data_IF_806408083985
#
_entry.id   IF_806408083985
#
_cell.length_a   1.000
_cell.length_b   1.000
_cell.length_c   1.000
_cell.angle_alpha   90.00
_cell.angle_beta   90.00
_cell.angle_gamma   90.00
#
_symmetry.space_group_name_H-M   'P 1'
#
loop_
_entity.id
_entity.type
_entity.pdbx_description
1 polymer ?
#
# COMPACT_ATOMS: atom_id res chain seq x y z
N UNK A 1 24.58 7.12 -14.92
CA UNK A 1 25.14 7.61 -14.23
C UNK A 1 25.40 6.43 -13.30
N UNK A 2 26.55 6.37 -12.76
CA UNK A 2 27.06 4.73 -11.49
C UNK A 2 26.08 5.68 -10.32
N UNK A 3 25.67 4.20 -9.46
CA UNK A 3 24.69 4.29 -8.46
C UNK A 3 25.75 4.54 -7.49
N UNK A 4 25.74 5.29 -6.74
CA UNK A 4 26.46 5.90 -5.17
C UNK A 4 26.78 4.72 -4.67
N UNK A 5 27.31 4.24 -3.64
CA UNK A 5 28.22 3.07 -2.96
C UNK A 5 26.75 2.66 -1.69
N UNK A 6 26.24 3.94 -1.84
CA UNK A 6 25.10 3.90 -0.53
C UNK A 6 23.96 3.13 -0.96
N UNK A 7 23.49 2.92 -2.60
CA UNK A 7 22.17 2.38 -2.92
C UNK A 7 23.11 0.90 -3.00
N UNK A 8 24.54 -0.24 -2.69
CA UNK A 8 24.54 -0.85 -2.58
C UNK A 8 25.11 -1.11 -1.57
N UNK A 9 25.02 -0.46 -0.50
CA UNK A 9 25.66 -0.73 1.00
C UNK A 9 24.49 -1.73 1.96
N UNK A 10 25.37 -2.86 2.48
CA UNK A 10 24.78 -3.71 3.33
C UNK A 10 24.66 -2.69 4.84
N UNK A 11 23.66 -3.34 6.09
CA UNK A 11 23.91 -3.94 6.73
C UNK A 11 24.97 -4.50 7.46
N UNK A 12 25.73 -3.94 8.57
CA UNK A 12 26.01 -4.71 9.64
C UNK A 12 25.64 -6.03 10.24
N UNK A 13 24.33 -5.82 10.34
CA UNK A 13 23.65 -6.85 10.67
C UNK A 13 22.24 -6.50 9.85
N UNK A 14 21.87 -8.41 9.33
CA UNK A 14 20.63 -8.56 8.81
C UNK A 14 19.49 -7.64 10.13
N UNK A 15 18.51 -7.48 9.66
CA UNK A 15 16.96 -6.65 10.19
C UNK A 15 16.31 -7.65 9.76
N UNK A 16 15.55 -8.58 10.82
CA UNK A 16 14.83 -9.64 10.53
C UNK A 16 13.12 -8.75 10.64
N UNK A 17 12.03 -9.01 10.26
CA UNK A 17 10.39 -9.30 10.53
C UNK A 17 10.05 -10.31 10.51
N UNK A 18 9.54 -11.05 11.38
CA UNK A 18 8.48 -11.74 11.54
C UNK A 18 6.94 -11.94 10.74
N UNK A 19 6.60 -12.56 9.75
CA UNK A 19 5.03 -11.98 8.90
C UNK A 19 4.98 -13.41 9.18
N UNK A 20 3.42 -13.40 8.79
CA UNK A 20 2.56 -15.03 8.98
C UNK A 20 2.52 -15.42 7.59
N UNK A 21 2.33 -14.36 6.28
CA UNK A 21 2.86 -15.25 5.07
C UNK A 21 4.10 -15.26 4.79
N UNK A 22 5.22 -14.53 4.82
CA UNK A 22 6.57 -14.47 4.53
C UNK A 22 6.86 -15.69 5.34
N UNK A 23 7.09 -15.68 6.89
CA UNK A 23 7.65 -16.26 8.13
C UNK A 23 8.41 -15.60 8.39
N UNK A 24 9.69 -14.61 7.44
CA UNK A 24 10.39 -13.84 8.08
C UNK A 24 10.77 -13.08 6.43
N UNK A 25 10.64 -11.61 6.74
CA UNK A 25 11.22 -10.73 6.05
C UNK A 25 12.30 -10.37 5.93
N UNK A 26 13.18 -10.33 5.10
CA UNK A 26 14.91 -10.14 5.31
C UNK A 26 15.32 -8.54 4.93
N UNK A 27 15.62 -8.09 5.59
CA UNK A 27 16.75 -6.73 5.45
C UNK A 27 18.01 -6.26 5.96
N UNK A 28 18.58 -6.45 4.36
CA UNK A 28 19.81 -7.06 4.10
C UNK A 28 20.75 -5.32 3.71
N UNK A 29 19.44 -4.26 2.92
CA UNK A 29 20.43 -3.27 2.34
C UNK A 29 20.23 -2.12 2.83
N UNK A 30 21.19 -1.26 3.25
CA UNK A 30 20.73 0.46 4.35
C UNK A 30 20.31 0.92 3.59
N UNK A 31 20.17 0.78 2.26
CA UNK A 31 18.90 1.96 1.78
C UNK A 31 17.39 1.62 2.19
N UNK A 32 17.09 -0.15 2.06
CA UNK A 32 15.71 0.27 2.27
C UNK A 32 15.54 -0.19 3.82
N UNK A 33 16.48 -0.23 4.90
CA UNK A 33 16.37 -0.17 6.44
C UNK A 33 16.05 1.60 6.63
N UNK A 34 16.91 2.22 6.17
CA UNK A 34 17.15 3.59 6.42
C UNK A 34 15.06 4.25 5.74
N UNK A 35 14.59 3.78 4.95
CA UNK A 35 13.39 4.50 3.71
C UNK A 35 12.22 3.50 4.60
N UNK A 36 12.69 2.64 5.77
CA UNK A 36 11.46 1.98 6.07
C UNK A 36 11.57 2.77 7.85
N UNK A 37 12.37 3.11 8.50
CA UNK A 37 12.40 4.20 9.34
C UNK A 37 11.93 5.85 9.05
N UNK A 38 11.29 6.37 7.96
CA UNK A 38 11.08 7.27 7.05
C UNK A 38 9.85 7.37 8.02
N UNK A 39 8.99 8.43 8.65
CA UNK A 39 8.02 9.06 9.25
C UNK A 39 6.90 8.68 8.39
N UNK A 40 6.89 8.89 6.73
CA UNK A 40 6.05 8.72 6.02
C UNK A 40 5.52 7.20 5.63
N UNK A 41 6.58 6.14 5.72
CA UNK A 41 6.63 4.75 5.85
C UNK A 41 5.91 3.81 6.94
N UNK A 42 6.81 4.66 8.03
CA UNK A 42 6.03 4.60 9.41
C UNK A 42 4.25 4.59 9.68
N UNK A 43 3.69 6.06 9.11
CA UNK A 43 2.56 6.17 8.75
C UNK A 43 1.52 5.08 8.82
N UNK A 44 2.13 4.20 7.23
CA UNK A 44 1.39 2.71 6.87
C UNK A 44 1.07 2.01 8.53
N UNK A 45 1.56 1.92 9.41
CA UNK A 45 1.39 1.17 10.52
C UNK A 45 -0.18 1.60 10.44
N UNK A 46 -0.54 2.58 10.59
CA UNK A 46 -1.79 3.43 11.05
C UNK A 46 -3.01 3.14 9.69
N UNK A 47 -2.61 2.99 8.97
CA UNK A 47 -3.48 2.44 7.34
C UNK A 47 -3.91 1.25 7.37
N UNK A 48 -5.24 0.76 7.73
CA UNK A 48 -5.45 -0.60 7.48
C UNK A 48 -5.35 -0.94 5.76
N UNK A 49 -5.07 -1.84 5.86
CA UNK A 49 -5.19 -2.37 4.32
C UNK A 49 -6.77 -2.93 3.67
N UNK A 50 -7.73 -3.23 4.31
CA UNK A 50 -8.72 -3.57 3.90
C UNK A 50 -9.91 -2.29 4.53
N UNK A 51 -9.62 -1.43 4.84
CA UNK A 51 -10.42 -0.01 5.31
C UNK A 51 -11.51 -0.69 6.44
N UNK A 52 -12.65 -0.46 5.89
CA UNK A 52 -13.73 -1.02 7.05
C UNK A 52 -14.12 -2.49 7.03
N UNK A 53 -13.69 -3.54 6.20
CA UNK A 53 -14.11 -4.94 6.19
C UNK A 53 -13.45 -5.38 7.74
N UNK A 54 -12.89 -4.90 8.36
CA UNK A 54 -12.80 -5.22 9.59
C UNK A 54 -13.94 -5.27 10.47
N UNK A 55 -15.02 -4.52 9.92
CA UNK A 55 -16.45 -4.59 10.40
C UNK A 55 -16.98 -5.80 10.39
N UNK A 56 -16.56 -6.49 8.93
CA UNK A 56 -17.59 -7.66 9.09
C UNK A 56 -16.53 -8.83 8.99
N UNK A 57 -15.35 -8.50 9.04
CA UNK A 57 -13.99 -9.81 8.94
C UNK A 57 -13.25 -9.05 10.34
N UNK A 58 -13.72 -9.63 11.63
CA UNK A 58 -12.79 -8.74 12.41
C UNK A 58 -11.60 -8.99 12.78
N UNK A 59 -10.61 -10.04 12.08
CA UNK A 59 -9.11 -9.96 12.07
C UNK A 59 -8.80 -9.45 11.13
N UNK A 60 -9.86 -8.74 10.18
CA UNK A 60 -8.83 -7.91 9.27
C UNK A 60 -8.43 -6.28 9.24
N UNK A 61 -7.44 -6.75 10.37
CA UNK A 61 -6.92 -5.30 11.27
C UNK A 61 -5.64 -5.09 10.22
N UNK A 62 -5.04 -6.04 9.25
CA UNK A 62 -3.88 -5.65 9.34
C UNK A 62 -3.30 -4.43 8.23
N UNK A 63 -2.33 -3.87 8.31
CA UNK A 63 -1.83 -2.42 7.89
C UNK A 63 -1.09 -2.79 6.68
N UNK A 64 -1.18 -1.53 6.01
CA UNK A 64 -0.40 -1.56 5.00
C UNK A 64 1.16 -1.51 5.09
N UNK A 65 1.64 -1.35 6.09
CA UNK A 65 3.31 -1.29 6.56
C UNK A 65 3.25 -2.89 6.02
N UNK A 66 2.84 -3.83 6.84
CA UNK A 66 2.93 -5.33 6.54
C UNK A 66 2.76 -5.57 5.15
N UNK A 67 1.74 -4.90 4.60
CA UNK A 67 1.74 -5.10 2.71
C UNK A 67 2.91 -4.91 2.19
N UNK A 68 3.30 -3.54 2.36
CA UNK A 68 4.66 -2.98 1.59
C UNK A 68 6.07 -3.85 2.09
N UNK A 69 6.02 -4.33 3.13
CA UNK A 69 7.12 -5.26 3.48
C UNK A 69 6.91 -6.64 2.85
N UNK A 70 5.75 -7.45 2.72
CA UNK A 70 5.88 -8.20 1.44
C UNK A 70 5.95 -8.11 0.41
N UNK A 71 5.36 -7.42 -0.23
CA UNK A 71 5.87 -7.08 -2.02
C UNK A 71 7.12 -6.59 -1.83
N UNK A 72 7.96 -5.89 -0.81
CA UNK A 72 9.22 -5.88 -0.71
C UNK A 72 10.14 -7.41 -1.13
N UNK A 73 9.41 -8.11 -0.10
CA UNK A 73 10.04 -9.44 0.14
C UNK A 73 9.97 -10.12 -1.03
N UNK A 74 9.15 -10.37 -1.80
CA UNK A 74 8.70 -10.94 -2.87
C UNK A 74 9.41 -10.52 -4.02
N UNK A 75 9.65 -9.29 -4.04
CA UNK A 75 10.67 -8.50 -4.99
C UNK A 75 12.22 -9.15 -4.61
N UNK A 76 12.08 -8.75 -3.93
CA UNK A 76 13.46 -9.68 -3.14
C UNK A 76 14.06 -10.97 -3.67
N UNK A 77 13.18 -12.08 -3.60
CA UNK A 77 13.22 -12.89 -3.45
C UNK A 77 12.72 -12.93 -5.31
N UNK A 78 12.22 -12.95 -5.65
CA UNK A 78 12.10 -13.46 -7.16
C UNK A 78 13.32 -12.47 -7.83
N UNK A 79 14.32 -11.65 -7.56
CA UNK A 79 15.38 -11.12 -7.76
C UNK A 79 16.81 -12.16 -7.39
N UNK A 80 16.87 -12.27 -6.24
CA UNK A 80 17.79 -13.42 -5.54
C UNK A 80 17.72 -14.30 -6.08
N UNK A 81 16.22 -15.06 -6.05
CA UNK A 81 16.73 -16.68 -6.08
C UNK A 81 16.46 -16.86 -7.87
N UNK A 82 15.66 -15.99 -8.77
CA UNK A 82 15.62 -16.34 -9.61
C UNK A 82 16.03 -15.69 -11.20
N UNK A 83 16.35 -14.22 -10.71
CA UNK A 83 16.99 -13.02 -11.72
C UNK A 83 18.40 -13.23 -12.00
N UNK A 84 19.25 -13.30 -10.54
CA UNK A 84 20.55 -13.65 -10.33
C UNK A 84 21.39 -13.84 -11.42
N UNK A 85 22.18 -13.76 -12.02
CA UNK A 85 22.90 -14.47 -13.43
C UNK A 85 22.24 -14.72 -14.69
N UNK A 86 21.31 -14.50 -14.61
CA UNK A 86 20.86 -14.15 -15.92
C UNK A 86 20.61 -13.49 -16.91
N UNK A 87 21.00 -12.98 -18.41
CA UNK A 87 21.95 -12.54 -19.33
C UNK A 87 20.34 -11.07 -19.11
N UNK A 88 19.53 -11.42 -18.99
CA UNK A 88 18.51 -10.43 -19.53
C UNK A 88 17.99 -9.51 -17.88
N UNK A 89 18.66 -9.84 -16.93
CA UNK A 89 18.94 -9.16 -15.40
C UNK A 89 19.97 -8.54 -15.68
N UNK A 90 20.19 -7.25 -14.92
CA UNK A 90 21.02 -6.18 -14.97
C UNK A 90 21.10 -6.18 -12.91
N UNK A 91 21.81 -6.03 -12.09
CA UNK A 91 21.70 -6.06 -10.99
C UNK A 91 21.69 -4.73 -10.46
N UNK A 92 22.38 -3.53 -11.20
CA UNK A 92 22.33 -2.29 -11.05
C UNK A 92 20.53 -1.77 -10.72
N UNK A 93 19.78 -2.35 -11.32
CA UNK A 93 18.47 -2.27 -11.08
C UNK A 93 17.86 -2.87 -9.76
N UNK A 94 18.32 -3.70 -9.42
CA UNK A 94 18.01 -4.45 -7.87
C UNK A 94 17.20 -2.89 -7.06
N UNK A 95 18.38 -2.02 -6.38
CA UNK A 95 18.14 -0.75 -5.63
C UNK A 95 16.87 -0.16 -6.07
N UNK A 96 16.47 0.04 -7.38
CA UNK A 96 15.17 0.41 -7.75
C UNK A 96 14.21 -0.49 -8.08
N UNK A 97 14.19 -1.78 -7.92
CA UNK A 97 12.84 -2.55 -7.73
C UNK A 97 12.37 -2.79 -6.39
N UNK A 98 13.26 -3.01 -5.77
CA UNK A 98 13.07 -3.28 -3.99
C UNK A 98 12.64 -1.62 -3.05
N UNK A 99 13.25 -0.24 -3.97
CA UNK A 99 12.25 0.85 -3.63
C UNK A 99 11.04 1.10 -3.82
N UNK A 100 10.84 0.44 -5.52
CA UNK A 100 9.60 0.59 -5.66
C UNK A 100 8.63 -0.14 -5.23
N UNK A 101 9.02 -1.75 -4.86
CA UNK A 101 8.27 -2.77 -4.28
C UNK A 101 7.84 -2.13 -3.25
N UNK A 102 8.85 -1.42 -1.61
CA UNK A 102 8.72 -1.01 -0.32
C UNK A 102 7.66 0.27 -0.77
N UNK A 103 7.66 0.97 -1.49
CA UNK A 103 7.37 2.16 -2.08
C UNK A 103 5.85 2.40 -2.43
N UNK A 104 5.28 1.76 -2.98
CA UNK A 104 4.46 1.49 -4.16
C UNK A 104 2.66 2.37 -3.19
N UNK A 105 2.61 1.89 -2.59
CA UNK A 105 1.54 2.33 -1.45
C UNK A 105 1.42 3.75 -0.31
N UNK A 106 2.89 3.64 -0.41
CA UNK A 106 2.85 5.39 0.34
C UNK A 106 2.07 6.48 0.33
N UNK A 107 1.65 6.79 -0.42
CA UNK A 107 0.20 7.80 -0.47
C UNK A 107 -0.98 7.28 -0.38
N UNK A 108 -1.61 5.64 0.04
CA UNK A 108 -2.52 5.47 0.63
C UNK A 108 -3.19 6.59 1.96
N UNK A 109 -4.37 6.72 2.03
CA UNK A 109 -5.38 7.60 2.61
C UNK A 109 -5.80 6.50 4.27
N UNK A 110 -6.19 6.79 5.43
CA UNK A 110 -6.84 6.37 5.46
C UNK A 110 -8.39 5.90 5.08
N UNK A 111 -8.53 4.58 5.18
CA UNK A 111 -9.73 3.87 4.61
C UNK A 111 -9.68 3.95 3.09
N UNK A 112 -8.71 3.97 2.34
CA UNK A 112 -8.41 3.81 1.23
C UNK A 112 -8.92 4.74 0.08
N UNK A 113 -9.63 3.45 -0.80
CA UNK A 113 -10.29 4.11 -1.71
C UNK A 113 -11.62 5.19 -1.30
N UNK A 114 -12.42 4.72 -0.23
CA UNK A 114 -13.61 5.86 0.60
C UNK A 114 -13.35 7.08 0.35
N UNK A 115 -11.99 7.29 1.49
CA UNK A 115 -11.77 8.80 1.68
C UNK A 115 -11.57 9.23 -0.02
N UNK A 116 -10.27 8.66 -1.19
CA UNK A 116 -9.94 9.27 -2.21
C UNK A 116 -11.72 9.57 -3.31
N UNK A 117 -12.81 9.06 -3.06
CA UNK A 117 -14.04 9.35 -3.03
C UNK A 117 -14.87 10.61 -3.09
N UNK A 118 -14.21 10.69 -1.96
CA UNK A 118 -15.10 12.05 -1.08
C UNK A 118 -14.63 13.38 -1.80
N UNK A 119 -12.88 12.81 -1.41
CA UNK A 119 -12.01 14.02 -1.36
C UNK A 119 -11.43 14.46 -2.78
N UNK A 120 -11.77 13.89 -3.36
CA UNK A 120 -11.32 14.07 -5.11
C UNK A 120 -9.61 13.56 -4.84
N UNK A 121 -9.23 12.48 -3.99
CA UNK A 121 -7.55 12.88 -4.20
C UNK A 121 -7.84 11.40 -4.85
N UNK A 122 -5.88 11.34 -4.92
CA UNK A 122 -5.54 10.14 -5.65
C UNK A 122 -4.24 9.75 -5.24
N UNK A 123 -4.05 8.18 -4.71
CA UNK A 123 -3.04 7.98 -4.02
C UNK A 123 -1.98 7.65 -4.83
N UNK A 124 -1.79 7.56 -6.46
CA UNK A 124 -0.61 7.87 -7.13
C UNK A 124 0.25 9.08 -6.70
N UNK A 125 -0.85 9.89 -6.81
CA UNK A 125 -0.39 11.31 -7.18
C UNK A 125 -0.08 11.56 -5.86
N UNK A 126 -0.30 10.92 -4.62
CA UNK A 126 0.62 11.45 -3.14
C UNK A 126 1.48 10.47 -2.78
N UNK A 127 1.64 9.42 -3.48
CA UNK A 127 3.08 8.26 -3.90
C UNK A 127 3.94 9.34 -4.49
N UNK A 128 3.60 9.63 -5.86
CA UNK A 128 4.33 11.03 -6.29
C UNK A 128 5.05 11.56 -5.71
N UNK A 129 3.92 12.70 -4.92
CA UNK A 129 4.60 14.10 -4.53
C UNK A 129 4.93 13.46 -3.47
N UNK A 130 4.80 12.39 -2.24
CA UNK A 130 5.77 11.81 -0.98
C UNK A 130 7.24 11.88 -1.93
N UNK A 131 7.48 11.14 -2.80
CA UNK A 131 8.95 10.09 -3.31
C UNK A 131 9.63 11.26 -3.68
N UNK A 132 8.56 12.53 -4.37
CA UNK A 132 9.58 13.76 -5.08
C UNK A 132 9.68 15.02 -4.11
N UNK A 133 9.11 14.70 -3.25
CA UNK A 133 8.67 16.16 -2.29
C UNK A 133 9.75 16.58 -1.32
N UNK A 134 9.72 17.58 -0.99
CA UNK A 134 10.43 17.59 0.51
C UNK A 134 9.76 16.93 1.66
N UNK A 135 10.42 15.71 1.78
CA UNK A 135 10.26 14.56 2.66
C UNK A 135 11.29 13.60 3.00
N UNK A 136 11.29 12.92 4.28
CA UNK A 136 11.92 11.99 4.64
C UNK A 136 12.53 11.09 4.00
N UNK A 137 11.54 10.44 3.04
CA UNK A 137 11.55 9.38 2.16
C UNK A 137 12.57 10.29 0.51
N UNK A 138 12.24 11.10 0.14
CA UNK A 138 12.80 11.62 -0.80
C UNK A 138 14.57 12.29 -0.32
N UNK A 139 14.68 12.42 0.62
CA UNK A 139 16.08 12.88 1.64
C UNK A 139 16.88 11.46 1.61
N UNK A 140 16.36 10.17 1.63
CA UNK A 140 16.57 9.37 1.77
C UNK A 140 17.18 8.82 0.07
N UNK A 141 16.26 8.09 -0.39
CA UNK A 141 16.37 8.37 -2.01
C UNK A 141 17.34 8.80 -3.05
N UNK A 142 17.64 10.37 -2.49
CA UNK A 142 18.47 11.51 -3.34
C UNK A 142 20.34 11.13 -2.70
N UNK A 143 20.15 10.32 -1.43
CA UNK A 143 21.58 9.97 -1.45
C UNK A 143 21.83 8.19 -2.46
N UNK A 144 21.25 8.37 -3.27
CA UNK A 144 21.56 7.34 -4.33
C UNK A 144 22.16 8.02 -5.57
N UNK A 145 20.91 9.24 -5.95
CA UNK A 145 21.51 10.25 -6.90
C UNK A 145 20.43 11.20 -7.01
N UNK A 146 20.49 12.40 -7.30
CA UNK A 146 19.68 13.16 -7.54
C UNK A 146 18.05 13.07 -8.42
N UNK A 147 18.64 12.06 -9.20
CA UNK A 147 17.43 11.74 -9.96
C UNK A 147 16.76 10.23 -9.67
N UNK A 148 17.29 9.54 -8.41
CA UNK A 148 17.02 8.41 -7.89
C UNK A 148 15.32 8.89 -7.58
N UNK A 149 15.10 9.36 -6.72
CA UNK A 149 13.62 9.54 -6.45
C UNK A 149 12.18 9.85 -7.58
N UNK A 150 12.74 10.45 -8.34
CA UNK A 150 11.91 10.18 -9.89
C UNK A 150 12.14 9.16 -10.62
N UNK A 151 13.25 8.24 -10.78
CA UNK A 151 13.13 7.03 -11.17
C UNK A 151 12.35 6.27 -10.88
N UNK A 152 12.18 5.87 -9.21
CA UNK A 152 11.11 5.28 -8.49
C UNK A 152 10.02 5.70 -8.61
N UNK A 153 9.64 6.93 -8.41
CA UNK A 153 8.13 7.17 -9.04
C UNK A 153 7.62 6.77 -10.10
N UNK A 154 9.11 6.92 -11.50
CA UNK A 154 8.39 7.13 -12.22
C UNK A 154 7.91 5.06 -12.57
N UNK A 155 8.47 4.54 -11.98
CA UNK A 155 8.49 2.79 -11.97
C UNK A 155 7.17 2.79 -11.35
N UNK A 156 6.73 3.12 -10.35
CA UNK A 156 5.59 3.16 -9.62
C UNK A 156 3.74 3.65 -10.40
N UNK A 157 4.24 4.66 -10.57
CA UNK A 157 3.44 5.18 -12.18
C UNK A 157 3.90 4.68 -13.48
N UNK A 158 4.67 3.60 -13.81
CA UNK A 158 4.48 2.52 -15.18
C UNK A 158 4.90 3.10 -16.27
N UNK A 159 5.51 4.38 -15.75
CA UNK A 159 6.31 5.89 -16.94
C UNK A 159 7.38 5.36 -16.82
N UNK A 160 8.73 4.37 -16.06
CA UNK A 160 10.01 4.12 -16.41
C UNK A 160 10.31 3.24 -18.12
N UNK A 161 11.16 3.31 -18.56
CA UNK A 161 11.22 3.25 -19.43
C UNK A 161 11.73 1.06 -18.82
N UNK A 162 12.58 0.42 -17.70
CA UNK A 162 12.97 -0.39 -17.87
C UNK A 162 11.50 -1.07 -17.21
N UNK A 163 10.64 -2.06 -18.47
CA UNK A 163 9.55 -2.50 -18.37
C UNK A 163 9.57 -4.05 -17.61
N UNK A 164 11.08 -4.45 -17.37
CA UNK A 164 10.92 -5.61 -16.37
C UNK A 164 10.49 -5.65 -14.96
N UNK A 165 11.48 -4.04 -14.49
CA UNK A 165 10.98 -3.89 -12.84
C UNK A 165 9.39 -3.36 -12.94
N UNK A 166 9.39 -2.83 -13.90
CA UNK A 166 7.92 -2.12 -13.65
C UNK A 166 6.79 -3.62 -13.68
N UNK A 167 7.20 -4.77 -14.00
CA UNK A 167 6.33 -5.75 -14.50
C UNK A 167 6.26 -6.51 -12.71
N UNK A 168 7.37 -6.56 -12.17
CA UNK A 168 7.59 -7.07 -10.93
C UNK A 168 6.55 -6.75 -9.74
N UNK A 169 6.39 -5.47 -10.11
CA UNK A 169 5.35 -4.87 -9.13
C UNK A 169 3.90 -5.03 -9.09
N UNK A 170 3.96 -4.69 -11.03
CA UNK A 170 2.32 -4.06 -11.84
C UNK A 170 2.20 -4.79 -12.79
N UNK A 171 1.42 -6.05 -12.81
CA UNK A 171 1.80 -6.79 -13.69
C UNK A 171 0.39 -7.56 -13.92
N UNK A 172 -0.13 -8.92 -14.22
CA UNK A 172 -1.16 -9.72 -14.34
C UNK A 172 -0.73 -10.28 -12.99
N UNK A 173 0.15 -10.85 -12.92
CA UNK A 173 0.80 -12.09 -11.47
C UNK A 173 1.86 -11.00 -10.96
N UNK A 174 1.89 -10.15 -10.19
CA UNK A 174 2.86 -9.21 -9.26
C UNK A 174 2.85 -9.39 -7.74
N UNK A 175 4.08 -8.74 -7.42
CA UNK A 175 4.65 -8.67 -5.82
C UNK A 175 3.00 -8.56 -5.48
N UNK A 176 2.96 -7.04 -5.40
CA UNK A 176 1.51 -6.81 -5.10
C UNK A 176 0.28 -7.63 -4.36
N UNK A 177 -0.19 -8.00 -5.99
CA UNK A 177 -0.56 -9.17 -5.85
C UNK A 177 -1.10 -10.41 -5.20
N UNK A 178 0.19 -10.60 -5.35
CA UNK A 178 0.71 -12.41 -4.79
C UNK A 178 0.57 -11.96 -3.06
N UNK A 179 0.91 -10.98 -2.27
CA UNK A 179 1.10 -10.35 -0.96
C UNK A 179 -0.13 -10.18 -0.71
N UNK A 180 -1.15 -9.23 -0.92
CA UNK A 180 -2.44 -8.69 -0.26
C UNK A 180 -3.34 -9.93 -0.48
N UNK A 181 -3.06 -11.31 -1.80
CA UNK A 181 -4.23 -12.00 -1.51
C UNK A 181 -3.89 -12.86 -0.67
N UNK A 182 -3.02 -13.38 -0.15
CA UNK A 182 -2.92 -14.03 0.90
C UNK A 182 -2.43 -13.63 2.07
N UNK A 183 -2.16 -12.46 1.81
CA UNK A 183 -2.67 -11.84 3.50
C UNK A 183 -3.59 -11.54 4.08
N UNK A 184 -4.91 -11.06 2.81
CA UNK A 184 -6.14 -10.98 3.22
C UNK A 184 -6.84 -12.01 3.33
N UNK A 185 -6.21 -13.02 2.50
CA UNK A 185 -7.21 -14.51 2.97
C UNK A 185 -6.70 -14.90 4.36
N UNK A 186 -5.67 -14.69 4.98
CA UNK A 186 -5.13 -15.25 6.17
C UNK A 186 -5.77 -14.29 7.19
N UNK A 187 -5.66 -12.87 6.95
CA UNK A 187 -6.28 -11.99 7.99
C UNK A 187 -8.02 -11.89 8.17
N UNK A 188 -8.73 -12.24 6.64
CA UNK A 188 -9.67 -12.82 6.82
C UNK A 188 -10.69 -13.85 7.49
N UNK A 189 -9.67 -15.25 7.01
CA UNK A 189 -9.96 -16.39 8.29
C UNK A 189 -10.08 -17.37 6.99
N UNK A 190 -10.28 -16.81 5.34
CA UNK A 190 -10.17 -17.65 4.48
C UNK A 190 -9.42 -18.35 4.05
N UNK A 191 -9.89 -19.67 3.30
CA UNK A 191 -9.21 -20.27 2.80
C UNK A 191 -9.09 -20.53 0.85
N UNK A 192 -9.56 -19.62 0.56
CA UNK A 192 -10.28 -19.71 -1.29
C UNK A 192 -9.00 -18.99 -1.52
N UNK A 193 -8.66 -17.86 -1.08
CA UNK A 193 -7.41 -16.98 -1.57
C UNK A 193 -6.35 -17.34 -1.24
N UNK A 194 -5.90 -18.43 -1.32
CA UNK A 194 -4.58 -19.13 -0.84
C UNK A 194 -4.09 -19.98 -2.10
N UNK A 195 -2.84 -19.82 -3.24
CA UNK A 195 -2.13 -20.37 -3.60
C UNK A 195 -1.14 -20.60 -3.87
N UNK A 196 -0.03 -21.80 -4.54
CA UNK A 196 1.13 -21.99 -4.54
C UNK A 196 1.82 -20.82 -4.48
N UNK A 197 2.50 -20.15 -3.98
CA UNK A 197 3.25 -18.84 -4.55
C UNK A 197 4.79 -19.11 -4.16
N UNK A 198 5.30 -20.19 -3.66
CA UNK A 198 5.92 -20.61 -3.58
C UNK A 198 6.93 -21.32 -5.10
N UNK A 199 5.85 -22.14 -5.58
CA UNK A 199 5.72 -22.90 -7.02
C UNK A 199 5.57 -21.46 -8.06
N UNK A 200 5.27 -20.64 -8.21
CA UNK A 200 5.14 -19.40 -8.88
C UNK A 200 6.11 -18.69 -8.90
N UNK A 201 6.65 -18.27 -8.25
CA UNK A 201 8.23 -17.25 -7.20
C UNK A 201 9.54 -18.51 -8.22
N UNK A 202 9.46 -19.32 -7.67
CA UNK A 202 10.65 -20.18 -8.37
C UNK A 202 10.66 -21.08 -10.07
N UNK A 203 9.36 -20.56 -10.78
CA UNK A 203 9.38 -20.60 -11.97
C UNK A 203 9.09 -19.52 -12.95
N UNK A 204 8.95 -18.07 -12.16
CA UNK A 204 9.37 -16.70 -12.59
C UNK A 204 10.86 -16.64 -13.35
N UNK A 205 10.79 -15.81 -14.59
CA UNK A 205 12.24 -15.91 -15.25
C UNK A 205 11.84 -14.15 -15.97
N UNK A 206 13.34 -13.80 -16.05
CA UNK A 206 13.45 -12.33 -16.61
C UNK A 206 13.25 -12.37 -18.29
N UNK A 207 12.72 -11.65 -18.69
CA UNK A 207 12.65 -11.54 -20.25
C UNK A 207 13.23 -10.16 -20.22
N UNK A 208 13.25 -9.44 -21.61
CA UNK A 208 13.58 -8.04 -21.42
C UNK A 208 12.42 -7.18 -21.48
N UNK A 209 11.68 -7.49 -21.08
CA UNK A 209 9.96 -6.33 -20.85
C UNK A 209 9.25 -6.57 -19.54
N UNK A 210 9.30 -8.26 -19.40
CA UNK A 210 8.52 -8.55 -18.52
C UNK A 210 8.74 -9.89 -17.87
N UNK A 211 8.18 -10.24 -16.18
CA UNK A 211 8.22 -11.36 -16.02
C UNK A 211 7.52 -12.19 -16.53
N UNK A 212 8.56 -13.66 -16.97
CA UNK A 212 7.64 -15.01 -17.16
C UNK A 212 7.72 -15.90 -16.34
N UNK A 213 6.26 -16.91 -16.86
CA UNK A 213 6.33 -17.76 -16.18
C UNK A 213 6.64 -19.20 -16.71
N UNK A 214 7.06 -20.38 -16.39
CA UNK A 214 7.45 -21.26 -17.46
C UNK A 214 6.59 -22.04 -17.52
N UNK A 215 6.43 -22.62 -18.39
CA UNK A 215 4.51 -23.37 -18.91
C UNK A 215 4.40 -24.72 -17.61
N UNK A 216 5.34 -25.35 -16.87
CA UNK A 216 5.38 -26.37 -15.78
C UNK A 216 5.05 -25.56 -15.04
N UNK A 217 4.82 -24.25 -14.60
CA UNK A 217 3.69 -23.83 -13.78
C UNK A 217 2.29 -23.26 -13.68
N UNK A 218 1.63 -23.53 -14.99
CA UNK A 218 0.24 -22.83 -15.53
C UNK A 218 -0.98 -23.59 -14.54
N UNK A 219 -0.63 -24.73 -13.89
CA UNK A 219 -1.73 -25.06 -12.40
C UNK A 219 -1.45 -23.98 -11.51
N UNK A 220 -0.03 -23.56 -11.39
CA UNK A 220 -0.44 -22.83 -10.87
C UNK A 220 -0.35 -21.32 -10.69
N UNK A 221 -0.43 -20.82 -11.44
CA UNK A 221 -1.13 -19.72 -12.82
C UNK A 221 -2.90 -19.59 -12.38
N UNK A 222 -3.38 -20.89 -12.75
CA UNK A 222 -4.55 -21.28 -12.86
C UNK A 222 -5.52 -20.94 -11.27
N UNK A 223 -4.68 -21.48 -10.25
CA UNK A 223 -4.89 -21.12 -9.49
C UNK A 223 -5.01 -20.20 -8.19
N UNK A 224 -3.83 -19.34 -8.93
CA UNK A 224 -3.60 -17.68 -8.17
C UNK A 224 -4.92 -17.06 -9.08
N UNK A 225 -4.71 -17.06 -9.96
CA UNK A 225 -6.61 -16.94 -10.99
C UNK A 225 -7.72 -16.85 -10.54
N UNK A 226 -7.83 -18.14 -10.01
CA UNK A 226 -8.83 -18.64 -9.59
C UNK A 226 -9.19 -18.16 -7.59
N UNK A 227 -7.88 -18.33 -6.94
CA UNK A 227 -7.63 -17.67 -5.72
C UNK A 227 -8.54 -15.83 -5.59
N UNK A 228 -7.85 -15.00 -6.89
CA UNK A 228 -8.04 -13.92 -7.02
C UNK A 228 -9.16 -13.79 -7.14
N UNK A 229 -10.16 -14.56 -8.44
CA UNK A 229 -11.74 -14.19 -8.46
C UNK A 229 -12.36 -14.59 -7.24
N UNK A 230 -12.27 -15.63 -6.62
CA UNK A 230 -12.90 -16.25 -5.32
C UNK A 230 -12.33 -14.58 -3.96
N UNK A 231 -11.56 -13.94 -3.67
CA UNK A 231 -11.41 -12.99 -2.94
C UNK A 231 -12.06 -11.93 -3.36
N UNK A 232 -12.04 -11.51 -4.54
CA UNK A 232 -13.05 -10.61 -5.16
C UNK A 232 -14.10 -10.62 -5.03
N UNK A 233 -14.81 -11.87 -5.25
CA UNK A 233 -16.34 -12.50 -5.10
C UNK A 233 -16.90 -12.62 -3.34
N UNK A 234 -15.91 -12.55 -3.03
CA UNK A 234 -16.59 -13.08 -1.12
C UNK A 234 -16.32 -12.00 -0.37
N UNK A 235 -14.70 -11.44 -0.49
CA UNK A 235 -14.31 -10.48 0.21
C UNK A 235 -14.37 -9.27 0.15
N UNK A 236 -13.36 -8.61 -1.10
CA UNK A 236 -13.52 -7.57 -1.82
C UNK A 236 -15.11 -6.52 -1.97
N UNK A 237 -15.93 -7.48 -2.35
CA UNK A 237 -17.77 -6.91 -2.96
C UNK A 237 -18.66 -8.09 -1.65
N UNK A 238 -17.67 -8.15 -0.62
CA UNK A 238 -18.56 -8.26 0.05
C UNK A 238 -20.20 -6.97 0.84
N UNK A 239 -21.46 -7.68 0.69
CA UNK A 239 -22.10 -6.27 0.51
C UNK A 239 -22.38 -5.51 1.64
N UNK A 240 -21.97 -6.04 3.43
CA UNK A 240 -21.87 -5.53 4.30
C UNK A 240 -21.11 -4.37 4.70
N UNK A 241 -19.64 -5.27 3.72
CA UNK A 241 -18.29 -4.56 3.95
C UNK A 241 -18.79 -2.97 2.88
N UNK A 242 -19.65 -3.17 1.88
CA UNK A 242 -19.56 -2.49 0.89
C UNK A 242 -20.53 -1.19 2.06
N UNK A 243 -21.39 -1.67 2.30
CA UNK A 243 -22.16 -0.59 3.66
C UNK A 243 -21.67 0.58 4.08
N UNK A 244 -20.64 -0.53 4.98
CA UNK A 244 -20.20 0.02 5.71
C UNK A 244 -18.76 1.36 5.23
N UNK A 245 -18.58 1.00 4.05
CA UNK A 245 -17.78 2.21 2.90
C UNK A 245 -18.87 3.23 2.82
N UNK A 246 -20.44 3.13 2.54
CA UNK A 246 -21.48 3.50 2.40
C UNK A 246 -21.41 4.89 3.16
N UNK A 247 -21.84 3.56 4.67
CA UNK A 247 -21.88 4.96 6.15
C UNK A 247 -20.23 6.06 5.88
N UNK A 248 -19.43 5.18 6.08
CA UNK A 248 -18.10 6.07 5.61
C UNK A 248 -18.39 7.55 5.09
N UNK A 249 -18.64 6.72 3.79
CA UNK A 249 -18.35 8.19 2.98
C UNK A 249 -19.65 8.75 3.17
N UNK A 250 -20.97 8.69 3.45
CA UNK A 250 -22.19 9.53 3.60
C UNK A 250 -21.78 10.41 4.76
N UNK A 251 -20.60 9.92 6.24
CA UNK A 251 -20.63 10.82 7.08
C UNK A 251 -19.55 12.01 6.76
N UNK A 252 -18.63 11.71 6.19
CA UNK A 252 -17.41 12.45 5.72
C UNK A 252 -18.36 13.75 4.57
N UNK A 253 -18.85 13.13 3.94
CA UNK A 253 -19.61 14.12 3.07
C UNK A 253 -20.57 14.81 3.45
N UNK A 254 -21.26 14.14 4.53
CA UNK A 254 -22.01 15.04 5.48
C UNK A 254 -21.28 16.57 6.29
N UNK A 255 -19.99 15.93 6.77
CA UNK A 255 -19.20 16.97 7.50
C UNK A 255 -18.66 18.01 6.45
N UNK A 256 -18.48 17.83 5.72
CA UNK A 256 -17.98 19.14 4.15
C UNK A 256 -19.63 19.69 4.30
N UNK A 257 -20.28 19.24 3.88
CA UNK A 257 -21.24 20.24 3.86
C UNK A 257 -21.64 20.89 4.47
N UNK A 258 -21.77 20.18 6.23
CA UNK A 258 -21.98 21.60 7.16
C UNK A 258 -20.71 22.40 7.61
N UNK A 259 -20.01 21.88 7.15
CA UNK A 259 -18.84 23.24 7.17
C UNK A 259 -18.67 24.00 5.99
N UNK A 260 -19.51 23.07 4.69
CA UNK A 260 -19.37 24.87 3.50
C UNK A 260 -20.81 25.90 4.05
N UNK A 261 -22.02 25.25 5.07
CA UNK A 261 -23.07 25.92 5.48
C UNK A 261 -22.80 26.20 6.57
N UNK A 262 -21.85 26.53 7.46
CA UNK A 262 -21.24 27.54 8.19
C UNK A 262 -21.76 26.91 9.52
N UNK A 263 -21.68 25.45 9.66
CA UNK A 263 -22.77 24.67 10.74
C UNK A 263 -21.62 24.61 12.12
N UNK A 264 -22.35 25.35 13.45
CA UNK A 264 -20.94 25.22 14.55
C UNK A 264 -21.36 23.73 14.93
N UNK A 265 -20.12 22.82 14.87
CA UNK A 265 -19.71 22.15 15.34
C UNK A 265 -19.27 21.74 16.77
N UNK A 266 -19.48 20.88 17.28
CA UNK A 266 -19.37 21.21 19.18
C UNK A 266 -17.70 19.97 18.73
N UNK A 267 -17.44 19.19 17.61
CA UNK A 267 -16.05 19.19 17.52
C UNK A 267 -15.89 19.76 16.37
N UNK A 268 -14.98 20.66 16.43
CA UNK A 268 -14.95 21.27 15.17
C UNK A 268 -13.76 20.66 13.89
N UNK A 269 -13.62 20.26 12.83
CA UNK A 269 -13.03 19.04 12.08
C UNK A 269 -11.56 19.69 11.49
N UNK A 270 -11.24 20.57 12.15
CA UNK A 270 -9.68 21.10 11.67
C UNK A 270 -8.83 20.48 11.22
N UNK A 271 -8.41 19.38 11.33
CA UNK A 271 -7.93 18.21 10.51
C UNK A 271 -8.34 17.99 9.03
N UNK A 272 -9.51 18.07 8.88
CA UNK A 272 -10.26 17.57 7.77
C UNK A 272 -10.98 18.98 6.42
N UNK A 273 -10.07 20.21 7.30
CA UNK A 273 -10.32 21.55 6.68
C UNK A 273 -9.58 21.79 5.34
N UNK A 274 -8.21 21.18 5.30
CA UNK A 274 -7.44 21.37 4.63
C UNK A 274 -7.92 20.63 2.86
N UNK A 275 -8.55 19.22 3.75
CA UNK A 275 -9.48 18.40 2.79
C UNK A 275 -10.72 19.29 1.88
N UNK A 276 -11.69 19.68 2.92
CA UNK A 276 -12.81 20.28 2.47
C UNK A 276 -12.11 21.16 1.44
N UNK A 277 -11.18 22.11 1.42
CA UNK A 277 -10.75 23.53 0.74
C UNK A 277 -10.06 22.79 -0.37
N UNK A 278 -9.60 21.68 -0.36
CA UNK A 278 -8.54 21.45 -1.87
C UNK A 278 -7.46 22.53 -1.12
N UNK A 279 -6.53 22.61 0.13
CA UNK A 279 -5.77 22.85 0.40
C UNK A 279 -4.70 22.26 0.89
N UNK A 280 -4.83 20.80 0.61
CA UNK A 280 -3.96 19.99 1.66
C UNK A 280 -2.46 19.66 1.09
N UNK A 281 -1.33 20.26 1.90
CA UNK A 281 -0.14 20.10 1.69
C UNK A 281 -0.02 18.60 1.81
N UNK A 282 1.49 17.93 1.69
CA UNK A 282 2.12 16.81 1.66
C UNK A 282 2.19 16.54 3.20
N UNK A 283 2.50 17.22 4.21
CA UNK A 283 2.98 17.42 5.45
C UNK A 283 1.78 16.88 6.08
N UNK A 284 0.47 17.61 5.44
CA UNK A 284 -0.64 17.39 6.45
C UNK A 284 -1.08 16.19 6.49
N UNK A 285 -1.26 15.43 5.06
CA UNK A 285 -1.83 14.61 4.25
C UNK A 285 -1.09 13.31 5.36
N UNK A 286 0.48 13.71 5.58
CA UNK A 286 0.98 12.57 5.87
C UNK A 286 0.42 12.55 7.70
N UNK A 287 0.57 13.24 8.33
CA UNK A 287 -0.47 13.57 9.56
C UNK A 287 -1.91 12.98 9.85
N UNK A 288 -2.40 12.55 8.81
CA UNK A 288 -3.60 12.18 8.37
C UNK A 288 -3.73 10.47 8.38
N UNK A 289 -3.91 9.79 9.26
CA UNK A 289 -4.33 8.36 9.21
C UNK A 289 -5.56 7.94 9.87
N UNK A 290 -6.11 6.81 10.23
CA UNK A 290 -7.42 5.77 10.16
C UNK A 290 -7.76 6.46 11.74
N UNK A 291 -6.71 6.42 12.54
CA UNK A 291 -6.93 7.07 14.56
C UNK A 291 -7.77 9.08 14.39
N UNK A 292 -6.83 9.51 13.34
CA UNK A 292 -7.36 10.85 13.15
C UNK A 292 -9.25 10.49 12.85
N UNK A 293 -9.44 10.05 12.03
CA UNK A 293 -10.39 9.83 10.96
C UNK A 293 -11.77 9.13 11.83
N UNK A 294 -11.27 8.32 12.95
CA UNK A 294 -11.89 7.18 14.06
C UNK A 294 -12.21 8.41 14.79
N UNK A 295 -11.38 9.23 15.87
CA UNK A 295 -11.42 10.01 16.42
C UNK A 295 -12.52 11.30 16.22
N UNK A 296 -12.99 11.55 14.67
CA UNK A 296 -13.59 12.28 14.86
C UNK A 296 -15.31 12.46 14.37
N UNK A 297 -15.52 10.47 14.11
CA UNK A 297 -16.10 9.70 13.96
C UNK A 297 -17.17 9.27 15.27
N UNK A 298 -16.50 9.30 16.11
CA UNK A 298 -16.81 9.28 17.69
C UNK A 298 -17.10 10.40 18.55
N UNK A 299 -16.57 11.56 17.93
CA UNK A 299 -17.03 12.96 18.69
C UNK A 299 -18.38 13.37 17.74
N UNK A 300 -18.72 12.99 16.45
CA UNK A 300 -19.73 13.42 15.70
C UNK A 300 -20.75 12.81 15.88
N UNK A 301 -20.74 11.50 16.57
CA UNK A 301 -22.35 10.81 16.82
C UNK A 301 -22.78 11.89 18.03
N UNK A 302 -22.11 12.82 18.74
CA UNK A 302 -22.96 13.96 19.97
C UNK A 302 -22.97 15.04 18.99
N UNK A 303 -22.91 15.66 18.04
CA UNK A 303 -23.51 16.52 16.95
C UNK A 303 -25.22 16.30 16.88
N UNK A 304 -25.66 18.09 17.07
CA UNK A 304 -26.93 17.87 16.83
C UNK A 304 -27.54 17.71 15.41
N UNK A 305 -27.11 17.34 14.39
CA UNK A 305 -27.17 16.59 12.74
C UNK A 305 -27.71 15.07 12.96
N UNK A 306 -28.92 15.16 12.56
CA UNK A 306 -29.19 13.92 12.60
C UNK A 306 -28.66 12.45 11.49
N UNK A 307 -28.28 13.23 10.65
CA UNK A 307 -27.60 12.70 9.74
C UNK A 307 -25.89 11.80 9.91
N UNK A 308 -25.24 13.26 10.53
CA UNK A 308 -23.85 12.93 11.41
C UNK A 308 -24.02 11.73 12.76
N UNK A 309 -25.65 11.57 13.45
CA UNK A 309 -26.03 10.84 14.38
C UNK A 309 -25.91 9.50 13.82
N UNK A 310 -26.65 9.36 12.87
CA UNK A 310 -26.89 7.77 12.31
C UNK A 310 -25.50 7.18 10.94
N UNK A 311 -25.34 8.16 10.43
CA UNK A 311 -24.20 7.50 9.72
C UNK A 311 -22.70 7.18 10.27
N UNK A 312 -22.31 7.74 11.61
CA UNK A 312 -21.32 7.05 12.76
C UNK A 312 -21.72 6.17 12.78
N UNK A 313 -20.65 5.20 12.73
CA UNK A 313 -20.55 4.09 13.46
C UNK A 313 -20.36 4.10 14.87
N UNK A 314 -21.80 3.61 15.07
CA UNK A 314 -22.37 3.26 16.32
C UNK A 314 -21.75 2.13 17.22
N UNK A 315 -20.90 2.18 18.78
CA UNK A 315 -20.59 0.83 19.09
C UNK A 315 -21.99 0.02 19.34
N UNK A 316 -22.94 0.47 18.91
CA UNK A 316 -24.43 -1.05 18.98
C UNK A 316 -24.76 -1.85 18.08
N UNK A 317 -24.15 -1.16 16.57
CA UNK A 317 -24.57 -2.20 15.19
C UNK A 317 -23.25 -2.92 15.02
#
# INVERSE_FOLDING_TARGET
MALSSYATSKLMEEKVFKDPIHRFIHVQDQLIWDLIKTREFQRLRRIKQLGTLYLSFHTAEHSRFGHSLGVYEIVRRIIDESFIGKETWDNTDRPLALCAALLHDLGHGPFSHSFEKIFNTDHEAFTQAIITGNTEVNGVLSRVSDNFPKQVADVINKTHDNKLVISMISSQIDADRMDYLQRDAYFTGVTYGSFDMERILRLMRPSKEEVLIKDSGMHAVENFIMSRYQMYWQIYFHPVSRGGEVLLNNCLKRAKQLYNEGYEFKMYPKDFIPFFEGTMTIEQYVELDEAVVLYYLKKWIHENDTCLLYTSPSPRD
#
